data_IF_388605539373
#
_entry.id   IF_388605539373
#
_cell.length_a   1.000
_cell.length_b   1.000
_cell.length_c   1.000
_cell.angle_alpha   90.00
_cell.angle_beta   90.00
_cell.angle_gamma   90.00
#
_symmetry.space_group_name_H-M   'P 1'
#
loop_
_entity.id
_entity.type
_entity.pdbx_description
1 polymer ?
#
# COMPACT_ATOMS: atom_id res chain seq x y z
N UNK A 1 14.58 9.52 18.55
CA UNK A 1 13.23 10.63 18.18
C UNK A 1 13.84 10.82 16.46
N UNK A 2 13.21 10.48 15.39
CA UNK A 2 13.29 10.56 13.66
C UNK A 2 13.07 12.13 13.56
N UNK A 3 13.32 12.55 12.68
CA UNK A 3 12.68 13.85 11.85
C UNK A 3 11.62 13.64 10.92
N UNK A 4 11.24 12.19 10.42
CA UNK A 4 10.43 11.82 9.61
C UNK A 4 9.91 10.70 9.66
N UNK A 5 8.66 10.17 10.00
CA UNK A 5 8.26 8.84 10.20
C UNK A 5 7.30 8.73 8.68
N UNK A 6 7.93 7.85 8.13
CA UNK A 6 6.81 7.51 6.73
C UNK A 6 5.69 6.36 6.87
N UNK A 7 4.72 6.22 6.78
CA UNK A 7 4.29 5.47 7.17
C UNK A 7 3.26 4.64 5.91
N UNK A 8 3.38 3.58 5.39
CA UNK A 8 3.41 2.58 4.37
C UNK A 8 3.86 2.72 3.65
N UNK A 9 4.32 1.04 2.85
CA UNK A 9 5.13 0.60 2.51
C UNK A 9 5.04 0.64 0.44
N UNK A 10 4.08 0.69 -0.01
CA UNK A 10 3.31 1.29 -0.95
C UNK A 10 4.34 1.99 -2.04
N UNK A 11 3.97 2.50 -3.80
CA UNK A 11 5.04 3.20 -3.98
C UNK A 11 4.77 4.75 -3.47
N UNK A 12 4.28 5.25 -2.73
CA UNK A 12 4.33 6.71 -2.26
C UNK A 12 5.03 6.85 -1.29
N UNK A 13 4.95 5.37 -0.47
CA UNK A 13 6.38 5.74 0.64
C UNK A 13 7.39 5.65 0.51
N UNK A 14 7.56 4.28 -0.36
CA UNK A 14 9.00 3.94 -1.11
C UNK A 14 9.76 5.57 -2.07
N UNK A 15 8.36 6.04 -2.60
CA UNK A 15 9.03 7.14 -3.26
C UNK A 15 9.52 8.11 -2.08
N UNK A 16 8.96 8.93 -1.16
CA UNK A 16 9.15 9.64 -0.28
C UNK A 16 10.29 9.30 0.97
N UNK A 17 10.37 7.61 0.99
CA UNK A 17 11.43 7.03 1.82
C UNK A 17 12.80 7.44 0.62
N UNK A 18 13.04 6.90 -0.49
CA UNK A 18 14.06 7.36 -1.31
C UNK A 18 14.38 9.00 -1.23
N UNK A 19 13.62 9.44 -1.37
CA UNK A 19 13.75 11.31 -1.37
C UNK A 19 14.13 11.52 0.10
N UNK A 20 13.59 11.29 0.93
CA UNK A 20 14.19 11.94 2.14
C UNK A 20 15.52 11.28 2.64
N UNK A 21 15.65 9.72 2.39
CA UNK A 21 17.34 9.42 2.42
C UNK A 21 18.45 10.23 1.53
N UNK A 22 17.96 10.57 0.45
CA UNK A 22 18.72 11.04 -0.40
C UNK A 22 18.74 12.79 0.04
N UNK A 23 18.07 13.38 1.12
CA UNK A 23 17.91 14.50 1.26
C UNK A 23 18.88 14.60 2.85
N UNK A 24 19.05 13.13 3.30
CA UNK A 24 19.96 13.06 4.39
C UNK A 24 19.06 13.41 5.84
N UNK A 25 17.54 13.50 5.44
CA UNK A 25 16.81 13.22 6.51
C UNK A 25 17.09 12.25 7.51
N UNK A 26 16.81 12.31 9.17
CA UNK A 26 17.19 11.35 9.53
C UNK A 26 15.60 10.80 9.79
N UNK A 27 14.81 9.31 8.95
CA UNK A 27 13.87 8.91 8.52
C UNK A 27 13.81 7.22 9.02
N UNK A 28 12.51 6.87 9.29
CA UNK A 28 12.32 5.82 9.28
C UNK A 28 10.90 5.58 7.98
N UNK A 29 10.50 4.16 7.71
CA UNK A 29 9.37 4.45 7.21
C UNK A 29 9.30 2.74 7.72
N UNK A 30 7.63 2.83 8.32
CA UNK A 30 7.11 1.51 8.92
C UNK A 30 6.09 1.33 7.67
N UNK A 31 6.34 0.11 7.71
CA UNK A 31 5.01 -1.24 7.01
C UNK A 31 4.76 -2.31 7.73
N UNK A 32 3.53 -2.59 7.14
CA UNK A 32 2.93 -4.32 7.19
C UNK A 32 3.77 -5.12 6.08
N UNK A 33 3.71 -4.50 5.06
CA UNK A 33 4.07 -5.49 3.97
C UNK A 33 4.56 -3.80 2.67
N UNK A 34 5.38 -4.08 1.79
CA UNK A 34 5.70 -3.30 0.65
C UNK A 34 4.96 -3.71 -0.59
N UNK A 35 4.73 -2.72 -1.56
CA UNK A 35 4.20 -2.45 -2.38
C UNK A 35 2.36 -2.61 -2.10
N UNK A 36 1.98 -2.55 -1.39
CA UNK A 36 0.68 -1.70 -0.87
C UNK A 36 -0.58 -2.58 -2.07
N UNK A 37 -1.32 -1.96 -2.24
CA UNK A 37 -2.52 -2.58 -3.56
C UNK A 37 -2.16 -2.74 -4.58
N UNK A 38 -0.44 -2.49 -5.24
CA UNK A 38 0.00 -3.05 -6.53
C UNK A 38 0.08 -4.38 -6.22
N UNK A 39 0.35 -4.98 -5.17
CA UNK A 39 0.57 -6.53 -4.49
C UNK A 39 -0.48 -7.21 -5.54
N UNK A 40 -1.80 -7.25 -5.26
CA UNK A 40 -2.79 -7.63 -5.56
C UNK A 40 -3.00 -7.91 -7.08
N UNK A 41 -2.57 -7.09 -7.96
CA UNK A 41 -2.49 -7.11 -9.53
C UNK A 41 -1.41 -7.96 -10.15
N UNK A 42 -2.26 -8.38 -11.55
CA UNK A 42 -1.50 -9.60 -11.66
C UNK A 42 -0.10 -8.96 -12.81
N UNK A 43 -0.96 -7.58 -13.64
CA UNK A 43 -0.44 -6.87 -14.46
C UNK A 43 -0.60 -5.57 -14.78
N UNK A 44 0.45 -4.86 -14.34
CA UNK A 44 0.25 -3.08 -13.90
C UNK A 44 0.97 -2.68 -15.23
N UNK A 45 0.08 -1.80 -16.11
CA UNK A 45 0.41 -1.29 -17.29
C UNK A 45 0.68 0.38 -16.90
N UNK A 46 0.48 1.02 -16.09
CA UNK A 46 -0.19 2.38 -15.25
C UNK A 46 1.12 2.80 -14.35
N UNK A 47 2.58 2.15 -14.43
CA UNK A 47 4.14 2.57 -14.02
C UNK A 47 4.30 2.95 -15.30
N UNK A 48 4.86 4.36 -14.85
CA UNK A 48 5.66 4.90 -15.68
C UNK A 48 7.14 4.49 -15.59
N UNK A 49 7.55 3.96 -17.12
CA UNK A 49 8.65 3.60 -17.76
C UNK A 49 9.15 2.45 -17.78
N UNK A 50 7.72 1.66 -17.29
CA UNK A 50 7.62 0.28 -17.31
C UNK A 50 6.02 -0.60 -18.00
N UNK A 51 6.27 -0.83 -19.48
CA UNK A 51 5.44 -1.06 -20.49
C UNK A 51 4.21 -2.17 -19.26
N UNK A 52 4.83 -3.63 -18.80
CA UNK A 52 4.22 -4.22 -17.60
C UNK A 52 5.09 -4.79 -16.70
N UNK A 53 4.54 -5.11 -15.95
CA UNK A 53 5.12 -5.58 -14.92
C UNK A 53 3.96 -6.14 -13.51
N UNK A 54 4.73 -7.05 -12.89
CA UNK A 54 3.45 -7.68 -12.14
C UNK A 54 3.59 -7.48 -10.96
N UNK A 55 2.54 -7.01 -10.15
CA UNK A 55 2.49 -6.08 -8.95
C UNK A 55 3.55 -6.98 -7.78
N UNK A 56 3.98 -8.24 -8.19
CA UNK A 56 4.75 -8.56 -7.13
C UNK A 56 5.90 -8.23 -7.28
N UNK A 57 6.46 -7.81 -8.87
CA UNK A 57 8.00 -7.81 -9.21
C UNK A 57 8.28 -6.45 -8.92
N UNK A 58 6.43 -6.06 -9.04
CA UNK A 58 7.13 -3.75 -9.05
C UNK A 58 7.37 -4.09 -7.12
N UNK A 59 6.60 -4.40 -6.86
CA UNK A 59 6.86 -4.46 -4.89
C UNK A 59 8.02 -4.82 -4.66
N UNK A 60 8.81 -6.47 -4.98
CA UNK A 60 10.17 -6.17 -4.95
C UNK A 60 11.18 -5.32 -5.67
N UNK A 61 10.78 -4.78 -7.34
CA UNK A 61 11.63 -3.55 -6.96
C UNK A 61 11.42 -2.16 -6.13
N UNK A 62 10.50 -1.43 -5.85
CA UNK A 62 10.32 -0.67 -5.15
C UNK A 62 11.05 -0.54 -3.68
N UNK A 63 11.07 -2.06 -2.84
CA UNK A 63 11.53 -2.86 -2.19
C UNK A 63 13.29 -2.54 -1.80
N UNK A 64 13.84 -3.24 -2.56
CA UNK A 64 15.03 -3.23 -3.28
C UNK A 64 15.88 -2.12 -3.57
N UNK A 65 14.87 -1.02 -4.25
CA UNK A 65 15.64 -0.08 -4.10
C UNK A 65 15.35 1.14 -2.82
N UNK A 66 14.38 0.63 -1.84
CA UNK A 66 14.72 1.67 -0.93
C UNK A 66 15.75 1.43 -0.31
N UNK A 67 16.06 -0.04 0.26
CA UNK A 67 16.84 -0.94 0.75
C UNK A 67 17.99 -0.61 0.50
N UNK A 68 18.51 -0.19 -0.28
CA UNK A 68 19.96 0.50 -1.09
C UNK A 68 20.22 1.71 -0.92
N UNK A 69 19.07 2.63 -0.27
CA UNK A 69 19.54 3.74 0.32
C UNK A 69 19.79 4.00 1.55
N UNK A 70 21.09 4.69 1.97
CA UNK A 70 21.85 4.81 2.96
C UNK A 70 20.77 5.47 3.79
N UNK A 71 20.94 5.14 5.07
CA UNK A 71 20.34 6.66 5.84
C UNK A 71 18.48 6.29 6.06
N UNK A 72 18.42 5.54 6.31
CA UNK A 72 16.72 5.13 6.39
C UNK A 72 16.86 3.93 7.12
N UNK A 73 15.67 3.89 8.09
CA UNK A 73 15.75 2.42 8.97
C UNK A 73 14.18 2.33 8.51
N UNK A 74 13.81 0.95 8.04
CA UNK A 74 13.10 0.36 7.14
C UNK A 74 12.22 -0.51 8.28
N UNK A 75 11.38 -0.48 9.18
CA UNK A 75 10.43 -0.98 10.36
C UNK A 75 9.63 -2.33 9.49
N UNK A 76 10.03 -3.26 8.72
CA UNK A 76 8.79 -3.93 8.41
C UNK A 76 7.86 -5.10 8.99
N UNK A 77 6.77 -5.44 8.86
CA UNK A 77 5.67 -6.25 9.44
C UNK A 77 5.38 -5.78 10.30
N UNK A 78 5.36 -4.11 9.90
CA UNK A 78 4.82 -3.72 11.58
C UNK A 78 3.87 -2.36 11.07
N UNK A 79 2.76 -2.91 11.87
CA UNK A 79 1.59 -1.83 11.14
C UNK A 79 1.31 -0.74 12.44
N UNK A 80 0.96 0.26 11.89
CA UNK A 80 0.69 1.58 13.06
C UNK A 80 -0.64 1.19 13.69
N UNK A 81 -0.88 1.24 14.51
CA UNK A 81 -2.20 1.36 15.81
C UNK A 81 -2.75 2.45 16.24
N UNK A 82 -1.60 3.45 16.78
CA UNK A 82 -2.14 4.56 17.19
C UNK A 82 -0.77 5.72 16.81
N UNK A 83 -1.34 6.87 16.71
CA UNK A 83 -0.66 7.55 16.14
C UNK A 83 -0.88 8.95 17.54
N UNK A 84 -0.35 9.68 18.18
CA UNK A 84 -0.34 10.85 19.00
C UNK A 84 0.28 12.07 18.93
N UNK A 85 -0.53 13.27 19.11
CA UNK A 85 0.44 14.48 19.20
C UNK A 85 0.89 14.89 20.62
N UNK A 86 2.46 15.12 20.60
CA UNK A 86 2.90 15.08 21.90
C UNK A 86 3.84 16.39 21.83
N UNK A 87 4.67 17.22 23.04
CA UNK A 87 4.94 18.77 22.63
C UNK A 87 5.92 18.69 21.45
N UNK A 88 6.64 18.10 21.32
CA UNK A 88 8.09 18.12 20.34
C UNK A 88 7.66 17.21 19.05
N UNK A 89 6.20 17.05 18.49
CA UNK A 89 5.93 16.35 17.50
C UNK A 89 4.87 14.91 17.58
N UNK A 90 5.31 13.68 17.39
CA UNK A 90 3.96 13.01 17.47
C UNK A 90 4.73 11.09 17.76
N UNK A 91 4.54 10.80 18.83
CA UNK A 91 4.54 9.51 19.26
C UNK A 91 3.47 8.30 18.41
N UNK A 92 4.35 7.21 17.90
CA UNK A 92 3.54 6.39 16.85
C UNK A 92 3.72 5.12 17.57
N UNK A 93 2.25 4.26 17.78
CA UNK A 93 2.20 2.93 18.25
C UNK A 93 2.37 2.06 17.24
N UNK A 94 2.62 0.58 17.54
CA UNK A 94 2.50 -0.27 16.44
C UNK A 94 1.49 -1.40 16.85
N UNK A 95 1.36 -2.34 16.21
CA UNK A 95 0.34 -3.22 16.73
C UNK A 95 1.26 -4.80 17.89
N UNK A 96 2.28 -4.50 17.63
CA UNK A 96 3.05 -5.18 17.80
C UNK A 96 4.02 -4.74 19.60
N UNK A 97 3.70 -3.33 19.71
CA UNK A 97 3.69 -2.47 20.94
C UNK A 97 4.89 -1.69 20.84
N UNK A 98 5.35 -1.66 19.59
CA UNK A 98 6.60 -0.58 19.47
C UNK A 98 6.49 0.34 19.48
N UNK A 99 7.12 1.63 20.26
CA UNK A 99 6.81 2.91 20.09
C UNK A 99 7.97 3.41 19.17
N UNK A 100 7.61 4.80 18.47
CA UNK A 100 8.57 5.54 17.95
C UNK A 100 8.07 7.07 18.37
N UNK A 101 9.24 8.19 17.89
CA UNK A 101 8.75 9.62 17.92
C UNK A 101 9.55 10.20 16.73
N UNK A 102 8.96 10.88 16.14
CA UNK A 102 9.33 11.88 14.89
C UNK A 102 8.31 12.77 15.51
N UNK A 103 9.05 14.13 14.37
CA UNK A 103 9.25 15.29 14.37
C UNK A 103 7.86 15.55 13.59
N UNK A 104 7.74 15.00 12.47
CA UNK A 104 6.71 14.90 11.46
C UNK A 104 6.24 13.64 10.65
N UNK A 105 5.06 13.26 10.44
CA UNK A 105 4.28 12.12 9.94
C UNK A 105 4.18 12.34 8.34
N UNK A 106 4.56 11.36 7.21
CA UNK A 106 4.20 11.23 6.27
C UNK A 106 3.42 10.39 6.27
N UNK A 107 2.07 10.18 5.70
CA UNK A 107 0.85 9.25 5.62
C UNK A 107 0.96 8.71 4.36
N UNK A 108 1.10 7.76 4.23
CA UNK A 108 1.14 6.67 2.63
C UNK A 108 0.39 5.53 3.14
N UNK A 109 -0.25 5.75 4.16
CA UNK A 109 -0.92 4.21 4.11
C UNK A 109 -1.82 3.63 3.23
N UNK A 110 -2.23 4.60 2.32
CA UNK A 110 -3.26 4.16 1.13
C UNK A 110 -4.28 3.51 1.39
N UNK A 111 -5.16 2.52 0.38
CA UNK A 111 -6.33 2.23 0.94
C UNK A 111 -6.50 0.60 1.20
N UNK A 112 -7.32 0.01 1.75
CA UNK A 112 -7.82 -1.14 1.58
C UNK A 112 -9.19 -1.00 0.89
N UNK A 113 -9.33 -2.75 0.08
CA UNK A 113 -10.96 -2.48 0.17
C UNK A 113 -11.64 -3.50 0.84
N UNK A 114 -12.81 -2.89 1.00
CA UNK A 114 -14.07 -3.28 1.32
C UNK A 114 -14.39 -4.63 1.52
N UNK A 115 -14.67 -5.58 1.63
CA UNK A 115 -15.24 -7.14 2.07
C UNK A 115 -16.13 -6.91 1.45
N UNK A 116 -17.09 -8.31 1.21
CA UNK A 116 -18.28 -8.18 1.24
C UNK A 116 -18.53 -8.87 2.25
N UNK A 117 -17.59 -9.94 3.23
CA UNK A 117 -17.57 -10.54 4.16
C UNK A 117 -19.28 -11.87 4.52
N UNK A 118 -18.93 -12.45 2.99
CA UNK A 118 -19.98 -13.47 2.78
C UNK A 118 -19.45 -14.94 2.98
N UNK A 119 -19.87 -15.56 3.17
CA UNK A 119 -19.47 -16.71 3.04
C UNK A 119 -18.99 -17.55 1.71
N UNK A 120 -17.79 -18.08 1.59
CA UNK A 120 -17.19 -18.52 0.75
C UNK A 120 -16.23 -17.41 -0.04
N UNK A 121 -16.20 -15.72 0.06
CA UNK A 121 -15.50 -15.13 0.00
C UNK A 121 -14.52 -15.35 -0.90
N UNK A 122 -13.65 -16.08 0.42
CA UNK A 122 -12.03 -16.14 0.40
C UNK A 122 -11.87 -17.23 -0.68
N UNK A 123 -12.63 -17.94 -0.95
CA UNK A 123 -12.54 -19.22 -1.78
C UNK A 123 -12.61 -18.68 -3.28
N UNK A 124 -13.56 -18.01 -3.38
CA UNK A 124 -13.92 -17.24 -4.68
C UNK A 124 -13.35 -15.89 -5.21
N UNK A 125 -12.70 -15.40 -4.10
CA UNK A 125 -11.61 -14.26 -4.47
C UNK A 125 -10.44 -14.74 -5.76
N UNK A 126 -10.36 -14.12 -7.00
CA UNK A 126 -9.96 -14.54 -7.94
C UNK A 126 -10.02 -15.13 -9.10
N UNK A 127 -11.85 -15.87 -8.63
CA UNK A 127 -12.12 -17.11 -9.49
C UNK A 127 -13.45 -17.16 -9.39
N UNK A 128 -13.81 -15.61 -9.57
CA UNK A 128 -15.08 -15.33 -9.63
C UNK A 128 -15.66 -14.30 -8.89
N UNK A 129 -14.85 -14.07 -7.37
CA UNK A 129 -14.91 -12.84 -7.35
C UNK A 129 -13.98 -11.77 -7.62
N UNK A 130 -14.20 -10.67 -7.87
CA UNK A 130 -13.27 -9.23 -8.41
C UNK A 130 -13.52 -8.11 -7.14
N UNK A 131 -12.88 -7.63 -7.19
CA UNK A 131 -12.80 -6.08 -6.36
C UNK A 131 -12.04 -4.85 -7.29
N UNK A 132 -11.46 -5.10 -8.51
CA UNK A 132 -11.18 -3.84 -9.35
C UNK A 132 -11.48 -4.19 -10.86
N UNK A 133 -12.63 -3.95 -11.10
CA UNK A 133 -13.37 -3.18 -12.74
C UNK A 133 -12.33 -3.13 -13.65
N UNK A 134 -11.56 -2.18 -13.56
CA UNK A 134 -10.40 -2.32 -14.40
C UNK A 134 -9.60 -3.14 -14.71
N UNK A 135 -8.83 -3.49 -13.57
CA UNK A 135 -7.54 -4.81 -13.31
C UNK A 135 -8.71 -6.24 -14.11
N UNK A 136 -9.53 -6.34 -13.85
CA UNK A 136 -10.19 -7.41 -13.70
C UNK A 136 -11.71 -8.02 -14.74
N UNK A 137 -12.10 -6.66 -15.66
CA UNK A 137 -12.87 -6.89 -16.29
C UNK A 137 -12.79 -7.61 -17.56
N UNK A 138 -11.67 -7.83 -17.96
CA UNK A 138 -11.32 -8.57 -19.02
C UNK A 138 -11.48 -10.23 -18.80
N UNK A 139 -11.29 -10.64 -17.44
CA UNK A 139 -11.61 -11.97 -16.73
C UNK A 139 -13.31 -12.03 -16.91
N UNK A 140 -13.89 -11.33 -16.99
CA UNK A 140 -15.27 -11.48 -17.12
C UNK A 140 -16.28 -10.97 -18.43
N UNK A 141 -15.06 -11.31 -19.73
CA UNK A 141 -15.66 -11.07 -20.81
C UNK A 141 -16.95 -12.01 -21.54
N UNK A 142 -18.08 -11.33 -21.70
CA UNK A 142 -19.25 -12.39 -22.45
C UNK A 142 -19.79 -13.09 -21.60
N UNK A 143 -19.78 -12.69 -19.90
CA UNK A 143 -20.23 -13.44 -18.43
C UNK A 143 -21.26 -12.75 -18.21
N UNK A 144 -22.35 -13.33 -17.34
CA UNK A 144 -23.06 -13.02 -16.90
C UNK A 144 -22.81 -12.39 -15.50
N UNK A 145 -22.23 -10.91 -15.70
CA UNK A 145 -21.70 -10.51 -13.88
C UNK A 145 -22.84 -9.88 -13.47
N UNK A 146 -22.85 -9.77 -11.79
CA UNK A 146 -23.43 -9.25 -10.52
C UNK A 146 -22.44 -8.18 -10.15
N UNK A 147 -22.89 -6.63 -10.11
CA UNK A 147 -22.12 -5.65 -9.54
C UNK A 147 -22.93 -5.57 -8.29
N UNK A 148 -22.21 -5.27 -6.94
CA UNK A 148 -22.30 -5.39 -5.85
C UNK A 148 -21.71 -4.18 -5.11
N UNK A 149 -22.56 -2.98 -4.89
CA UNK A 149 -22.61 -1.63 -4.21
C UNK A 149 -22.80 -0.65 -5.54
N UNK A 150 -23.24 0.67 -4.59
CA UNK A 150 -23.81 1.68 -5.55
C UNK A 150 -23.11 3.15 -5.18
N UNK A 151 -21.63 2.64 -4.50
CA UNK A 151 -20.75 3.60 -4.72
C UNK A 151 -19.48 4.18 -6.35
N UNK A 152 -18.92 4.48 -6.68
CA UNK A 152 -18.21 5.05 -7.82
C UNK A 152 -17.89 3.76 -8.23
N UNK A 153 -17.20 2.87 -7.41
CA UNK A 153 -16.41 1.80 -8.15
C UNK A 153 -17.53 0.70 -8.91
N UNK A 154 -18.91 0.46 -7.95
CA UNK A 154 -19.66 0.07 -8.51
C UNK A 154 -20.23 0.53 -9.76
N UNK A 155 -20.53 1.71 -9.88
CA UNK A 155 -20.90 1.81 -10.83
C UNK A 155 -20.24 1.94 -12.18
N UNK A 156 -18.87 2.64 -11.85
CA UNK A 156 -17.76 2.56 -13.00
C UNK A 156 -17.66 0.81 -13.42
N UNK A 157 -17.72 -0.12 -12.80
CA UNK A 157 -17.99 -1.37 -13.23
C UNK A 157 -18.88 -1.83 -13.83
N UNK A 158 -20.25 -1.29 -13.74
CA UNK A 158 -21.42 -1.37 -15.05
C UNK A 158 -21.54 -0.76 -16.49
N UNK A 159 -19.96 0.30 -16.63
CA UNK A 159 -20.13 0.71 -18.00
C UNK A 159 -19.01 0.44 -18.44
#
# INVERSE_FOLDING_TARGET
>A
MYDLIIIGGGPGGVAAGIYAARKKIKVALLTETFGGQSLVSADVRNWIGTKSISGFDLAQNLESHLRDQAGIDIIDSERVSKIQKIENGFSIQTESGKDFETKYILTTAGSRRKRLNVPGEDKHEGKGIAYCSICDAPLFGDMVTAVIGGGNAGLEAVV
#
